data_IF_256162027931
#
_entry.id   IF_256162027931
#
_cell.length_a   1.000
_cell.length_b   1.000
_cell.length_c   1.000
_cell.angle_alpha   90.00
_cell.angle_beta   90.00
_cell.angle_gamma   90.00
#
_symmetry.space_group_name_H-M   'P 1'
#
loop_
_entity.id
_entity.type
_entity.pdbx_description
1 polymer ?
#
# COMPACT_ATOMS: atom_id res chain seq x y z
N UNK A 1 12.27 -59.73 -18.57
CA UNK A 1 12.26 -58.69 -19.08
C UNK A 1 13.19 -58.62 -20.61
N UNK A 2 13.08 -58.38 -21.51
CA UNK A 2 13.95 -58.03 -22.67
C UNK A 2 14.31 -56.36 -22.78
N UNK A 3 16.01 -56.45 -21.69
CA UNK A 3 16.74 -55.46 -21.83
C UNK A 3 16.76 -54.77 -23.23
N UNK A 4 16.04 -55.36 -24.36
CA UNK A 4 15.49 -54.31 -25.49
C UNK A 4 14.68 -53.51 -25.51
N UNK A 5 13.40 -53.88 -24.50
CA UNK A 5 12.02 -52.59 -24.33
C UNK A 5 12.48 -51.76 -23.24
N UNK A 6 13.24 -52.03 -22.34
CA UNK A 6 13.38 -50.74 -21.44
C UNK A 6 14.31 -49.88 -21.69
N UNK A 7 15.41 -49.99 -22.92
CA UNK A 7 16.05 -48.93 -23.85
C UNK A 7 15.30 -47.93 -24.50
N UNK A 8 14.03 -48.44 -25.08
CA UNK A 8 12.99 -48.20 -25.98
C UNK A 8 12.40 -47.65 -24.80
N UNK A 9 12.17 -48.00 -23.89
CA UNK A 9 10.99 -46.69 -22.82
C UNK A 9 12.14 -45.68 -22.15
N UNK A 10 13.30 -45.76 -21.94
CA UNK A 10 14.30 -45.14 -21.41
C UNK A 10 14.37 -43.60 -22.27
N UNK A 11 14.32 -44.60 -24.12
CA UNK A 11 14.37 -43.62 -24.98
C UNK A 11 13.04 -42.18 -24.74
N UNK A 12 12.35 -43.08 -24.85
CA UNK A 12 10.96 -42.32 -25.28
C UNK A 12 10.41 -41.43 -23.46
N UNK A 13 10.89 -42.17 -22.47
CA UNK A 13 10.55 -41.00 -21.44
C UNK A 13 11.66 -40.23 -21.49
N UNK A 14 13.26 -39.74 -22.00
CA UNK A 14 13.88 -38.52 -21.89
C UNK A 14 13.32 -37.79 -22.88
N UNK A 15 12.75 -38.26 -24.29
CA UNK A 15 11.93 -37.18 -24.98
C UNK A 15 10.84 -36.31 -24.56
N UNK A 16 10.27 -37.28 -23.85
CA UNK A 16 8.97 -36.71 -23.17
C UNK A 16 9.02 -35.47 -21.79
N UNK A 17 10.35 -36.11 -20.91
CA UNK A 17 10.64 -34.83 -20.30
C UNK A 17 10.93 -33.99 -20.88
N UNK A 18 11.88 -33.71 -21.83
CA UNK A 18 12.97 -32.32 -22.61
C UNK A 18 11.65 -31.97 -23.10
N UNK A 19 10.74 -32.41 -24.20
CA UNK A 19 9.46 -31.49 -24.48
C UNK A 19 8.37 -31.05 -23.67
N UNK A 20 8.04 -31.70 -22.67
CA UNK A 20 7.63 -30.97 -21.46
C UNK A 20 8.29 -29.77 -20.78
N UNK A 21 9.52 -29.77 -20.59
CA UNK A 21 10.33 -28.61 -20.01
C UNK A 21 10.20 -27.29 -21.13
N UNK A 22 10.43 -27.45 -22.37
CA UNK A 22 10.45 -26.75 -23.50
C UNK A 22 9.32 -26.13 -23.57
N UNK A 23 7.90 -26.99 -23.09
CA UNK A 23 6.44 -26.05 -23.32
C UNK A 23 6.12 -25.68 -22.28
N UNK A 24 7.19 -25.53 -20.78
CA UNK A 24 6.95 -25.20 -19.64
C UNK A 24 7.81 -23.61 -20.08
N UNK A 25 8.89 -23.54 -20.37
CA UNK A 25 9.42 -22.35 -20.58
C UNK A 25 9.15 -21.37 -21.92
N UNK A 26 8.45 -21.64 -22.78
CA UNK A 26 7.66 -20.93 -24.03
C UNK A 26 6.94 -19.66 -23.71
N UNK A 27 6.13 -20.02 -22.90
CA UNK A 27 5.26 -18.70 -22.14
C UNK A 27 5.89 -17.52 -21.58
N UNK A 28 7.01 -17.93 -20.98
CA UNK A 28 8.19 -17.34 -19.75
C UNK A 28 8.70 -16.46 -20.73
N UNK A 29 8.93 -16.55 -22.11
CA UNK A 29 10.09 -15.53 -22.49
C UNK A 29 9.39 -14.05 -23.15
N UNK A 30 8.44 -14.31 -23.54
CA UNK A 30 7.38 -13.35 -24.27
C UNK A 30 7.60 -11.91 -23.25
N UNK A 31 8.05 -11.24 -23.27
CA UNK A 31 7.78 -9.67 -23.10
C UNK A 31 8.01 -8.79 -23.82
N UNK A 32 6.85 -7.90 -23.64
CA UNK A 32 6.18 -7.08 -24.57
C UNK A 32 6.69 -5.80 -24.18
N UNK A 33 7.42 -5.07 -25.04
CA UNK A 33 8.39 -3.76 -24.29
C UNK A 33 6.86 -2.45 -24.63
N UNK A 34 6.28 -2.55 -23.64
CA UNK A 34 5.37 -0.93 -23.68
C UNK A 34 6.48 -0.10 -23.76
N UNK A 35 6.23 0.36 -25.18
CA UNK A 35 7.06 2.40 -24.96
C UNK A 35 5.90 3.11 -24.54
N UNK A 36 6.15 3.27 -23.36
CA UNK A 36 5.29 4.93 -22.54
C UNK A 36 6.23 6.00 -23.56
N UNK A 37 5.96 6.55 -24.50
CA UNK A 37 6.23 7.79 -24.47
C UNK A 37 5.03 9.33 -24.19
N UNK A 38 5.02 8.99 -22.57
CA UNK A 38 4.35 10.00 -21.91
C UNK A 38 5.30 11.26 -22.63
N UNK A 39 5.04 12.52 -23.53
CA UNK A 39 5.72 13.71 -23.42
C UNK A 39 5.25 14.34 -22.15
N UNK A 40 5.96 14.89 -21.21
CA UNK A 40 5.26 15.43 -19.81
C UNK A 40 5.49 17.22 -20.70
N UNK A 41 4.73 18.00 -20.92
CA UNK A 41 4.73 19.29 -21.40
C UNK A 41 4.90 19.85 -19.93
N UNK A 42 6.20 20.54 -19.68
CA UNK A 42 6.23 21.11 -18.76
C UNK A 42 5.95 23.02 -19.40
N UNK A 43 5.04 23.36 -18.78
CA UNK A 43 4.53 24.26 -18.50
C UNK A 43 4.86 24.82 -16.99
N UNK A 44 5.67 25.87 -17.63
CA UNK A 44 6.65 26.81 -16.80
C UNK A 44 5.52 27.81 -15.85
N UNK A 45 5.40 27.79 -14.78
CA UNK A 45 4.61 28.69 -13.97
C UNK A 45 5.31 29.97 -13.60
N UNK A 46 5.09 31.27 -13.98
CA UNK A 46 6.08 32.48 -13.57
C UNK A 46 4.99 33.14 -12.58
N UNK A 47 5.95 33.43 -11.58
CA UNK A 47 5.38 33.79 -10.26
C UNK A 47 4.70 35.86 -10.85
N UNK A 48 3.17 35.32 -10.38
CA UNK A 48 2.87 36.78 -10.13
C UNK A 48 3.38 37.71 -9.17
N UNK A 49 3.66 38.99 -9.76
CA UNK A 49 3.95 39.94 -9.31
C UNK A 49 2.78 40.50 -8.60
N UNK A 50 2.71 41.37 -7.01
CA UNK A 50 2.05 41.97 -6.76
C UNK A 50 2.11 43.39 -6.36
N UNK A 51 1.55 44.46 -7.12
CA UNK A 51 2.03 45.57 -6.47
C UNK A 51 1.70 46.09 -5.45
N UNK A 52 2.16 46.14 -3.95
CA UNK A 52 2.02 46.87 -2.90
C UNK A 52 1.47 48.54 -3.25
N UNK A 53 0.52 49.07 -2.45
CA UNK A 53 0.67 50.66 -2.64
C UNK A 53 0.60 51.09 -1.34
N UNK A 54 1.96 51.42 -0.87
CA UNK A 54 2.18 51.94 0.17
C UNK A 54 1.10 52.68 1.37
N UNK A 55 0.62 52.21 2.05
CA UNK A 55 -0.19 52.61 2.68
C UNK A 55 0.15 54.11 3.36
N UNK A 56 -0.46 55.62 3.60
CA UNK A 56 0.23 56.25 3.98
C UNK A 56 0.54 55.94 5.78
N UNK A 57 2.12 56.35 5.50
CA UNK A 57 2.48 56.14 6.81
C UNK A 57 1.97 57.20 8.06
N UNK A 58 1.02 56.58 8.42
CA UNK A 58 -0.13 57.61 9.64
C UNK A 58 0.31 57.12 11.04
N UNK A 59 1.11 57.70 11.93
CA UNK A 59 1.56 57.71 13.39
C UNK A 59 2.27 56.48 13.69
N UNK A 60 2.90 56.90 14.78
CA UNK A 60 3.99 55.96 15.72
C UNK A 60 2.70 55.44 16.61
N UNK A 61 2.21 54.13 16.16
CA UNK A 61 1.58 53.67 17.28
C UNK A 61 2.39 52.67 17.74
N UNK A 62 2.88 53.17 19.16
CA UNK A 62 3.53 52.18 20.14
C UNK A 62 3.03 51.22 20.15
N UNK A 63 3.15 49.68 19.73
CA UNK A 63 2.60 48.32 19.83
C UNK A 63 2.11 48.02 21.37
N UNK A 64 1.01 48.14 21.65
CA UNK A 64 0.33 47.31 22.95
C UNK A 64 0.73 45.78 22.62
N UNK A 65 1.68 44.97 22.67
CA UNK A 65 1.94 43.81 22.76
C UNK A 65 0.74 43.25 23.98
N UNK A 66 -0.65 43.10 23.56
CA UNK A 66 -1.22 42.32 24.39
C UNK A 66 -0.63 41.27 23.99
N UNK A 67 -0.61 40.27 25.59
CA UNK A 67 0.13 38.82 25.44
C UNK A 67 -1.01 38.09 25.00
N UNK A 68 -1.36 37.30 24.36
CA UNK A 68 -2.20 36.52 23.44
C UNK A 68 -2.09 35.46 25.08
N UNK A 69 -3.74 34.90 25.69
CA UNK A 69 -3.90 34.33 26.28
C UNK A 69 -4.39 33.28 25.69
N UNK A 70 -4.10 32.27 26.04
CA UNK A 70 -4.02 30.88 25.49
C UNK A 70 -5.39 30.47 25.74
N UNK A 71 -6.57 30.67 24.95
CA UNK A 71 -8.38 30.31 25.69
C UNK A 71 -8.45 28.78 24.86
N UNK A 72 -7.48 28.07 25.00
CA UNK A 72 -7.67 26.46 24.57
C UNK A 72 -8.16 25.88 26.15
N UNK A 73 -9.66 25.15 25.72
CA UNK A 73 -10.07 24.29 26.54
C UNK A 73 -8.87 23.94 27.32
N UNK A 74 -9.19 23.20 28.43
CA UNK A 74 -8.42 22.21 29.69
C UNK A 74 -7.92 21.00 28.61
N UNK A 75 -6.46 20.88 28.54
CA UNK A 75 -5.93 19.60 28.20
C UNK A 75 -6.86 18.34 28.43
N UNK A 76 -8.18 18.37 27.55
CA UNK A 76 -8.59 16.45 28.06
C UNK A 76 -8.01 15.49 27.77
N UNK A 77 -7.27 14.44 28.87
CA UNK A 77 -7.03 13.15 28.57
C UNK A 77 -7.50 12.47 27.87
N UNK A 78 -7.21 12.15 26.01
CA UNK A 78 -7.61 11.66 25.19
C UNK A 78 -7.96 10.36 25.55
N UNK A 79 -8.66 9.02 25.61
CA UNK A 79 -8.65 8.22 25.84
C UNK A 79 -7.48 7.27 25.30
N UNK A 80 -6.72 6.43 26.22
CA UNK A 80 -5.41 5.72 25.45
C UNK A 80 -5.65 4.61 24.36
N UNK A 81 -7.00 4.08 24.35
CA UNK A 81 -7.65 3.15 23.43
C UNK A 81 -7.84 3.99 22.14
N UNK A 82 -7.86 5.41 22.22
CA UNK A 82 -7.79 6.04 21.09
C UNK A 82 -6.78 5.97 20.07
N UNK A 83 -5.90 6.83 21.33
CA UNK A 83 -4.40 6.99 20.73
C UNK A 83 -3.99 5.53 20.21
N UNK A 84 -4.06 4.35 20.84
CA UNK A 84 -3.23 2.91 20.00
C UNK A 84 -4.12 2.88 19.09
N UNK A 85 -5.55 3.11 18.83
CA UNK A 85 -6.14 2.76 17.71
C UNK A 85 -5.35 3.66 16.32
N UNK A 86 -5.30 5.19 16.80
CA UNK A 86 -4.62 5.76 15.76
C UNK A 86 -3.12 5.74 15.09
N UNK A 87 -2.25 5.37 16.19
CA UNK A 87 -0.90 4.87 16.50
C UNK A 87 -0.96 3.53 15.51
N UNK A 88 -1.69 2.33 15.64
CA UNK A 88 -1.79 1.06 15.08
C UNK A 88 -2.28 1.10 13.56
N UNK A 89 -2.94 2.21 13.17
CA UNK A 89 -3.70 2.87 11.88
C UNK A 89 -2.48 3.12 10.94
N UNK A 90 -2.41 4.07 11.53
CA UNK A 90 -0.46 4.90 11.14
C UNK A 90 0.47 3.57 10.51
N UNK A 91 0.55 3.29 11.87
CA UNK A 91 1.96 1.90 11.78
C UNK A 91 1.28 1.42 10.30
N UNK A 92 0.50 0.37 10.23
CA UNK A 92 -0.29 -0.24 8.89
C UNK A 92 -0.42 0.61 7.83
N UNK A 93 -0.73 1.85 8.12
CA UNK A 93 -0.36 2.88 6.83
C UNK A 93 0.69 3.17 6.61
N UNK A 94 1.89 2.63 6.95
CA UNK A 94 2.59 3.01 6.69
C UNK A 94 3.61 1.59 5.69
N UNK A 95 3.28 0.52 6.47
CA UNK A 95 3.60 -0.51 5.78
C UNK A 95 2.89 -1.11 4.30
N UNK A 96 1.53 -0.80 4.19
CA UNK A 96 0.86 -1.35 3.03
C UNK A 96 1.61 -0.45 1.89
N UNK A 97 1.47 -1.49 0.77
CA UNK A 97 0.79 -2.21 0.28
C UNK A 97 1.73 -3.76 1.01
N UNK A 98 0.94 -4.50 1.60
CA UNK A 98 1.84 -5.72 2.34
C UNK A 98 1.49 -6.83 1.61
N UNK A 99 2.08 -7.55 0.77
CA UNK A 99 2.22 -9.04 0.50
C UNK A 99 2.32 -9.92 1.40
N UNK A 100 1.47 -11.32 1.98
CA UNK A 100 1.92 -12.23 2.74
C UNK A 100 1.51 -13.61 1.69
N UNK A 101 1.49 -14.44 1.95
CA UNK A 101 1.67 -16.05 1.22
C UNK A 101 0.15 -16.33 1.29
N UNK A 102 -0.72 -15.71 2.16
CA UNK A 102 -2.43 -16.23 1.63
C UNK A 102 -3.05 -14.64 1.73
N UNK A 103 -2.93 -13.99 1.58
CA UNK A 103 -3.42 -12.25 1.71
C UNK A 103 -2.44 -10.90 1.73
N UNK A 104 -3.36 -10.41 0.57
CA UNK A 104 -2.38 -9.08 0.56
C UNK A 104 -2.98 -8.05 0.95
N UNK A 105 -2.80 -6.77 1.57
CA UNK A 105 -3.53 -5.98 2.59
C UNK A 105 -2.87 -4.36 1.84
N UNK A 106 -4.03 -3.50 0.74
CA UNK A 106 -3.78 -2.37 0.63
C UNK A 106 -4.17 -1.34 1.03
N UNK A 107 -4.08 -0.19 1.16
CA UNK A 107 -4.52 1.41 2.10
C UNK A 107 -5.75 2.07 0.96
N UNK A 108 -6.96 1.94 1.08
CA UNK A 108 -8.04 2.72 0.43
C UNK A 108 -8.45 4.40 0.66
N UNK A 109 -7.52 4.42 0.41
CA UNK A 109 -7.88 6.53 0.96
C UNK A 109 -9.02 6.85 0.28
N UNK A 110 -9.87 6.83 -0.28
CA UNK A 110 -11.02 6.99 -0.75
C UNK A 110 -12.09 6.71 0.65
N UNK A 111 -11.98 5.78 1.21
CA UNK A 111 -12.88 5.02 2.29
C UNK A 111 -12.48 4.68 3.39
N UNK A 112 -11.13 5.90 3.78
CA UNK A 112 -9.89 5.51 4.44
C UNK A 112 -9.85 4.13 5.71
N UNK A 113 -10.11 2.89 4.54
CA UNK A 113 -9.84 1.49 5.02
C UNK A 113 -9.16 0.93 4.92
N UNK A 114 -8.41 -0.58 4.89
CA UNK A 114 -7.67 -1.43 4.30
C UNK A 114 -8.06 -2.20 3.91
N UNK A 115 -7.81 -2.41 2.82
CA UNK A 115 -8.69 -3.58 1.32
C UNK A 115 -7.70 -4.84 1.94
N UNK A 116 -8.15 -5.95 2.06
CA UNK A 116 -7.47 -7.34 1.63
C UNK A 116 -8.03 -8.36 0.89
N UNK A 117 -7.22 -8.01 -0.08
CA UNK A 117 -7.35 -9.07 -1.05
C UNK A 117 -6.99 -10.90 -0.36
N UNK A 118 -7.61 -11.66 -0.30
CA UNK A 118 -7.74 -13.41 0.20
C UNK A 118 -6.87 -13.96 -1.35
N UNK A 119 -6.12 -14.44 -0.68
CA UNK A 119 -5.86 -15.83 -1.60
C UNK A 119 -6.36 -17.11 -1.83
N UNK A 120 -6.08 -17.65 -2.66
CA UNK A 120 -6.81 -19.27 -2.86
C UNK A 120 -6.24 -20.34 -2.24
N UNK A 121 -6.44 -20.82 -0.95
CA UNK A 121 -8.25 -21.14 -0.73
C UNK A 121 -8.80 -20.04 0.67
N UNK A 122 -9.55 -19.16 0.41
CA UNK A 122 -10.36 -18.26 1.08
C UNK A 122 -10.83 -18.75 1.82
N UNK A 123 -10.73 -19.73 2.74
CA UNK A 123 -11.32 -20.00 4.12
C UNK A 123 -9.48 -20.12 5.02
N UNK A 124 -8.68 -20.61 4.71
CA UNK A 124 -7.67 -20.68 5.11
C UNK A 124 -6.75 -19.08 5.37
N UNK A 125 -7.14 -18.69 4.36
CA UNK A 125 -6.22 -17.35 4.11
C UNK A 125 -7.24 -16.42 5.15
N UNK A 126 -8.76 -16.03 5.32
CA UNK A 126 -9.14 -15.42 6.17
C UNK A 126 -8.91 -15.62 7.52
N UNK A 127 -8.78 -17.10 8.33
CA UNK A 127 -8.16 -17.19 9.38
C UNK A 127 -6.75 -17.09 9.37
N UNK A 128 -5.98 -17.13 8.63
CA UNK A 128 -4.59 -16.70 8.68
C UNK A 128 -4.51 -14.67 9.08
N UNK A 129 -5.57 -14.11 8.23
CA UNK A 129 -5.84 -12.93 8.32
C UNK A 129 -6.30 -12.57 9.80
N UNK A 130 -6.99 -13.01 10.15
CA UNK A 130 -7.12 -12.57 11.45
C UNK A 130 -7.07 -12.63 12.68
N UNK A 131 -5.89 -13.85 12.36
CA UNK A 131 -5.09 -14.35 13.11
C UNK A 131 -3.51 -13.41 13.35
N UNK A 132 -3.58 -12.97 12.12
CA UNK A 132 -2.22 -12.01 11.76
C UNK A 132 -2.81 -10.84 12.19
N UNK A 133 -4.05 -9.94 12.37
CA UNK A 133 -4.67 -8.80 12.69
C UNK A 133 -4.54 -8.70 13.92
N UNK A 134 -5.35 -9.61 15.04
CA UNK A 134 -5.06 -9.96 16.26
C UNK A 134 -3.89 -9.65 16.83
N UNK A 135 -2.92 -10.34 16.50
CA UNK A 135 -1.79 -10.71 16.96
C UNK A 135 -0.51 -9.04 16.60
N UNK A 136 -0.80 -8.44 15.41
CA UNK A 136 -0.14 -7.46 15.04
C UNK A 136 -1.31 -6.20 15.82
N UNK A 137 -1.71 -6.23 15.23
CA UNK A 137 -3.12 -5.24 15.51
C UNK A 137 -4.00 -5.29 15.94
N UNK A 138 -4.28 -5.68 17.57
CA UNK A 138 -5.20 -5.67 18.22
C UNK A 138 -5.81 -4.99 18.32
N UNK A 139 -5.96 -3.50 18.11
CA UNK A 139 -6.69 -2.38 18.65
C UNK A 139 -7.54 -2.06 16.91
N UNK A 140 -6.89 -2.51 15.90
CA UNK A 140 -7.73 -2.42 14.81
C UNK A 140 -9.40 -3.02 14.61
N UNK A 141 -10.08 -2.72 14.51
CA UNK A 141 -11.23 -3.72 14.42
C UNK A 141 -11.55 -3.53 13.10
N UNK A 142 -12.48 -5.62 12.83
CA UNK A 142 -12.76 -5.41 11.60
C UNK A 142 -13.60 -4.95 10.95
N UNK A 143 -14.32 -3.61 11.25
CA UNK A 143 -14.47 -2.62 10.24
C UNK A 143 -13.98 -2.00 10.18
N UNK A 144 -12.31 -1.67 9.86
CA UNK A 144 -11.82 -1.08 9.14
C UNK A 144 -10.61 -2.13 8.08
N UNK A 145 -11.31 -2.98 7.75
CA UNK A 145 -11.05 -3.59 6.80
C UNK A 145 -11.67 -4.14 5.76
N UNK A 146 -11.64 -3.94 4.23
CA UNK A 146 -12.73 -4.42 3.31
C UNK A 146 -12.27 -5.79 2.66
N UNK A 147 -12.53 -7.30 3.44
CA UNK A 147 -12.51 -8.34 2.66
C UNK A 147 -12.59 -8.41 1.16
N UNK A 148 -11.94 -8.62 -0.19
CA UNK A 148 -12.06 -8.91 -1.52
C UNK A 148 -11.86 -10.57 -1.87
#
# INVERSE_FOLDING_TARGET
MDSQNIKVYLAISGALIVLFILVLIIPFTKKNPTQDKTTKSTNQLFPTSVETNPSPATANVTPVTIKAGFTGALEETIPQQIVDLASQKKDLKLKVPLSLSTFSIDFDYSTDKFVVALLDPKDQAKKEFESWRTANYPSLGSEQFLLK
#
